data_IF_444941921412
#
_entry.id   IF_444941921412
#
_cell.length_a   1.000
_cell.length_b   1.000
_cell.length_c   1.000
_cell.angle_alpha   90.00
_cell.angle_beta   90.00
_cell.angle_gamma   90.00
#
_symmetry.space_group_name_H-M   'P 1'
#
loop_
_entity.id
_entity.type
_entity.pdbx_description
1 polymer ?
#
# COMPACT_ATOMS: atom_id res chain seq x y z
N UNK A 1 -1.91 30.59 -3.33
CA UNK A 1 -2.07 30.03 -4.54
C UNK A 1 -2.00 28.31 -3.62
N UNK A 2 -2.65 27.52 -3.38
CA UNK A 2 -2.35 26.03 -2.75
C UNK A 2 -1.42 25.56 -3.53
N UNK A 3 -0.16 25.24 -2.89
CA UNK A 3 0.24 24.50 -3.37
C UNK A 3 0.24 23.08 -3.52
N UNK A 4 -0.50 22.53 -5.19
CA UNK A 4 -0.77 21.28 -5.07
C UNK A 4 0.32 20.52 -4.70
N UNK A 5 -0.44 19.68 -3.43
CA UNK A 5 0.17 18.28 -2.55
C UNK A 5 0.76 17.51 -3.86
N UNK A 6 2.01 17.56 -4.55
CA UNK A 6 2.73 16.53 -5.11
C UNK A 6 2.33 14.96 -4.71
N UNK A 7 0.90 14.38 -4.86
CA UNK A 7 0.91 13.02 -4.47
C UNK A 7 1.20 12.01 -5.26
N UNK A 8 2.47 11.98 -5.79
CA UNK A 8 3.45 11.24 -6.17
C UNK A 8 3.59 10.01 -5.91
N UNK A 9 2.60 9.04 -4.71
CA UNK A 9 2.75 8.35 -4.18
C UNK A 9 1.59 7.62 -4.02
N UNK A 10 1.17 6.11 -4.49
CA UNK A 10 0.22 5.04 -3.82
C UNK A 10 -0.38 5.28 -2.15
N UNK A 11 -0.76 6.81 -2.17
CA UNK A 11 -2.15 6.63 -1.23
C UNK A 11 -2.89 5.16 -1.88
N UNK A 12 -2.82 3.98 -1.19
CA UNK A 12 -3.37 2.97 -1.58
C UNK A 12 -4.77 3.26 -1.32
N UNK A 13 -5.74 3.43 -2.16
CA UNK A 13 -6.66 3.60 -2.74
C UNK A 13 -7.90 2.11 -2.47
N UNK A 14 -7.58 1.53 -1.34
CA UNK A 14 -8.01 0.51 -0.24
C UNK A 14 -9.68 0.81 -0.52
N UNK A 15 -9.74 1.58 -0.12
CA UNK A 15 -11.09 2.07 0.32
C UNK A 15 -12.06 2.09 -1.21
N UNK A 16 -11.18 2.15 -2.48
CA UNK A 16 -11.94 2.21 -3.61
C UNK A 16 -12.34 0.89 -4.30
N UNK A 17 -12.29 -0.30 -3.78
CA UNK A 17 -11.84 -1.70 -4.77
C UNK A 17 -13.23 -2.05 -4.40
N UNK A 18 -14.02 -1.67 -4.06
CA UNK A 18 -15.54 -2.44 -3.62
C UNK A 18 -15.73 -3.35 -2.86
N UNK A 19 -14.92 -2.83 -2.14
CA UNK A 19 -15.27 -3.71 -0.46
C UNK A 19 -14.97 -2.61 0.48
N UNK A 20 -15.70 -1.94 1.10
CA UNK A 20 -15.61 -0.85 2.08
C UNK A 20 -15.10 -1.28 3.55
N UNK A 21 -13.85 -1.36 3.83
CA UNK A 21 -13.32 -2.11 4.49
C UNK A 21 -12.42 -1.16 5.33
N UNK A 22 -12.96 -0.78 6.72
CA UNK A 22 -11.71 0.41 7.50
C UNK A 22 -10.08 -0.20 7.60
N UNK A 23 -9.29 0.35 8.19
CA UNK A 23 -8.42 -0.19 7.92
C UNK A 23 -7.65 -1.25 9.26
N UNK A 24 -8.23 -0.90 10.09
CA UNK A 24 -8.60 -2.20 11.14
C UNK A 24 -9.24 -3.54 10.39
N UNK A 25 -10.07 -3.65 9.65
CA UNK A 25 -10.36 -4.41 8.80
C UNK A 25 -9.32 -5.00 7.86
N UNK A 26 -8.85 -4.41 7.08
CA UNK A 26 -7.65 -4.95 6.24
C UNK A 26 -6.59 -5.25 7.41
N UNK A 27 -6.18 -4.80 8.51
CA UNK A 27 -5.12 -5.24 9.42
C UNK A 27 -5.36 -6.66 10.08
N UNK A 28 -7.01 -6.82 10.17
CA UNK A 28 -7.16 -8.09 11.10
C UNK A 28 -6.93 -9.22 9.41
N UNK A 29 -7.47 -9.28 8.28
CA UNK A 29 -7.30 -10.12 7.10
C UNK A 29 -5.59 -9.84 6.99
N UNK A 30 -5.08 -8.84 7.05
CA UNK A 30 -3.71 -9.18 6.41
C UNK A 30 -2.68 -9.88 7.89
N UNK A 31 -3.64 -9.75 8.93
CA UNK A 31 -2.94 -10.26 10.11
C UNK A 31 -1.98 -9.63 10.50
N UNK A 32 -1.80 -8.25 10.78
CA UNK A 32 -1.10 -7.05 11.11
C UNK A 32 -1.49 -6.30 12.12
N UNK A 33 -0.69 -5.19 12.18
CA UNK A 33 -1.40 -4.29 13.09
C UNK A 33 -2.08 -3.23 12.16
N UNK A 34 -2.82 -2.12 12.72
CA UNK A 34 -3.70 -1.09 12.12
C UNK A 34 -2.14 -0.17 11.89
N UNK A 35 -1.29 -0.23 12.39
CA UNK A 35 -0.19 0.94 12.15
C UNK A 35 0.56 0.25 11.41
N UNK A 36 1.10 -0.87 10.69
CA UNK A 36 1.22 -1.42 9.60
C UNK A 36 0.91 -0.87 8.43
N UNK A 37 -0.76 -1.09 8.73
CA UNK A 37 -1.72 -0.55 7.72
C UNK A 37 -1.59 0.66 6.97
N UNK A 38 -1.69 1.46 8.34
CA UNK A 38 -1.62 3.11 7.73
C UNK A 38 0.22 3.58 7.19
N UNK A 39 1.19 2.39 7.80
CA UNK A 39 2.72 3.06 7.31
C UNK A 39 2.41 2.53 5.73
N UNK A 40 1.98 1.15 5.25
CA UNK A 40 1.45 0.98 3.79
C UNK A 40 0.77 2.19 3.29
N UNK A 41 -0.45 2.56 3.84
CA UNK A 41 -1.09 3.61 2.76
C UNK A 41 -0.24 4.90 2.96
N UNK A 42 0.66 4.71 3.64
CA UNK A 42 1.66 6.51 3.87
C UNK A 42 2.81 6.23 2.99
N UNK A 43 2.93 5.17 2.62
CA UNK A 43 4.00 4.61 1.81
C UNK A 43 5.54 5.11 2.64
N UNK A 44 5.40 4.71 3.52
CA UNK A 44 6.39 4.74 4.88
C UNK A 44 6.95 3.58 4.88
N UNK A 45 6.72 2.38 4.73
CA UNK A 45 7.12 1.16 4.94
C UNK A 45 7.26 0.30 3.37
N UNK A 46 8.66 -0.44 3.48
CA UNK A 46 8.85 -1.31 2.16
C UNK A 46 7.86 -2.52 3.20
N UNK A 47 7.28 -3.17 2.49
CA UNK A 47 7.02 -4.51 2.91
C UNK A 47 7.71 -5.55 2.76
N UNK A 48 7.68 -6.43 3.49
CA UNK A 48 8.58 -7.94 3.84
C UNK A 48 7.85 -8.83 2.34
N UNK A 49 8.20 -9.77 1.60
CA UNK A 49 8.18 -10.08 0.89
C UNK A 49 6.60 -10.59 0.97
N UNK A 50 6.76 -11.66 1.81
CA UNK A 50 5.53 -12.60 2.43
C UNK A 50 4.29 -11.67 2.69
N UNK A 51 4.46 -10.28 3.56
CA UNK A 51 3.12 -9.55 3.04
C UNK A 51 3.14 -8.57 2.44
N UNK A 52 3.72 -8.72 1.04
CA UNK A 52 3.22 -8.11 -0.20
C UNK A 52 2.30 -8.65 -0.52
N UNK A 53 2.96 -10.38 -1.16
CA UNK A 53 2.14 -11.52 -1.28
C UNK A 53 0.85 -11.53 -0.55
N UNK A 54 0.73 -11.63 0.96
CA UNK A 54 -0.58 -11.40 1.50
C UNK A 54 -1.63 -10.06 1.01
N UNK A 55 -0.70 -8.84 0.45
CA UNK A 55 -1.91 -7.98 0.22
C UNK A 55 -2.04 -8.27 -1.31
N UNK A 56 -1.54 -9.14 -2.23
CA UNK A 56 -1.72 -9.49 -2.93
C UNK A 56 -3.04 -9.70 -3.36
N UNK A 57 -3.13 -11.10 -2.55
CA UNK A 57 -4.13 -12.53 -2.22
C UNK A 57 -5.67 -11.82 -1.69
N UNK A 58 -5.65 -10.75 -0.66
CA UNK A 58 -6.21 -9.90 0.00
C UNK A 58 -7.31 -9.55 -1.44
N UNK A 59 -6.27 -8.79 -2.08
CA UNK A 59 -6.92 -7.90 -3.45
C UNK A 59 -7.27 -8.41 -4.33
N UNK A 60 -6.84 -9.97 -4.51
CA UNK A 60 -6.88 -10.95 -6.13
C UNK A 60 -6.65 -9.60 -7.19
N UNK A 61 -5.00 -9.36 -6.85
CA UNK A 61 -4.24 -8.44 -8.26
C UNK A 61 -2.92 -8.73 -7.78
N UNK A 62 -1.99 -9.34 -8.86
CA UNK A 62 -0.83 -9.45 -9.12
C UNK A 62 -0.05 -8.12 -8.62
N UNK A 63 1.42 -8.68 -7.70
CA UNK A 63 2.00 -7.86 -6.95
C UNK A 63 2.88 -6.34 -7.35
N UNK A 64 2.47 -6.78 -8.90
CA UNK A 64 2.94 -5.60 -9.63
C UNK A 64 2.23 -4.07 -9.91
N UNK A 65 0.94 -4.83 -9.79
CA UNK A 65 -0.50 -3.75 -9.81
C UNK A 65 -0.49 -2.91 -8.56
N UNK A 66 -0.15 -3.38 -7.08
CA UNK A 66 -0.34 -2.98 -5.91
C UNK A 66 1.20 -2.30 -5.73
N UNK A 67 2.15 -2.34 -5.95
CA UNK A 67 3.32 -2.40 -5.43
C UNK A 67 4.26 -1.58 -6.68
N UNK A 68 5.26 -0.29 -6.90
CA UNK A 68 5.61 -0.10 -7.81
C UNK A 68 7.19 0.16 -7.11
N UNK A 69 8.24 -0.93 -7.79
CA UNK A 69 9.34 -0.46 -7.98
C UNK A 69 9.85 1.19 -8.00
N UNK A 70 10.46 1.60 -7.11
CA UNK A 70 10.90 3.50 -6.76
C UNK A 70 12.10 2.33 -8.15
N UNK A 71 11.89 3.35 -9.23
CA UNK A 71 13.61 2.97 -10.03
C UNK A 71 14.59 3.16 -9.02
N UNK A 72 16.27 2.34 -9.21
CA UNK A 72 17.09 3.12 -8.26
C UNK A 72 17.45 3.90 -8.92
N UNK A 73 17.45 4.97 -8.33
CA UNK A 73 18.35 5.86 -8.86
C UNK A 73 19.37 6.60 -8.89
N UNK A 74 20.41 5.24 -8.47
CA UNK A 74 22.19 5.55 -7.83
C UNK A 74 22.66 4.59 -9.74
N UNK A 75 22.93 5.35 -10.61
CA UNK A 75 24.38 5.65 -11.01
C UNK A 75 24.39 6.52 -11.95
N UNK A 76 24.37 7.87 -12.08
CA UNK A 76 25.40 8.61 -13.06
C UNK A 76 26.88 8.46 -12.49
#
# INVERSE_FOLDING_TARGET
MDQRRDRSGLACKTCLTGRNWSQSDLAARLGVSRQTVNAIETERYDPSLPLAFKVARVFKRPIEEIFFAVPDSTRG
#
